data_IF_854906753109
#
_entry.id   IF_854906753109
#
_cell.length_a   1.000
_cell.length_b   1.000
_cell.length_c   1.000
_cell.angle_alpha   90.00
_cell.angle_beta   90.00
_cell.angle_gamma   90.00
#
_symmetry.space_group_name_H-M   'P 1'
#
loop_
_entity.id
_entity.type
_entity.pdbx_description
1 polymer ?
#
# COMPACT_ATOMS: atom_id res chain seq x y z
N UNK A 1 -22.80 -18.30 -2.01
CA UNK A 1 -21.91 -17.96 -2.09
C UNK A 1 -20.91 -17.13 -2.82
N UNK A 2 -20.47 -15.70 -2.50
CA UNK A 2 -19.68 -15.10 -3.93
C UNK A 2 -18.47 -16.04 -4.45
N UNK A 3 -18.39 -16.50 -5.49
CA UNK A 3 -17.42 -16.88 -6.20
C UNK A 3 -15.97 -15.98 -6.78
N UNK A 4 -14.88 -16.43 -6.39
CA UNK A 4 -13.78 -15.84 -6.50
C UNK A 4 -13.67 -15.25 -8.27
N UNK A 5 -13.38 -13.84 -8.27
CA UNK A 5 -13.50 -13.43 -9.80
C UNK A 5 -12.88 -14.50 -11.02
N UNK A 6 -11.55 -14.73 -10.07
CA UNK A 6 -10.37 -15.89 -11.05
C UNK A 6 -11.45 -17.40 -11.76
N UNK A 7 -12.48 -17.42 -10.98
CA UNK A 7 -13.64 -18.40 -11.51
C UNK A 7 -13.71 -18.12 -12.64
N UNK A 8 -14.50 -16.87 -12.56
CA UNK A 8 -15.48 -16.71 -13.81
C UNK A 8 -14.82 -16.53 -14.89
N UNK A 9 -13.85 -15.87 -15.17
CA UNK A 9 -12.59 -15.51 -16.23
C UNK A 9 -12.23 -17.34 -16.36
N UNK A 10 -11.77 -18.33 -15.98
CA UNK A 10 -11.84 -19.34 -16.36
C UNK A 10 -12.86 -19.91 -16.89
N UNK A 11 -13.96 -19.82 -16.36
CA UNK A 11 -15.17 -19.95 -17.22
C UNK A 11 -15.16 -19.77 -18.67
N UNK A 12 -15.31 -18.68 -18.66
CA UNK A 12 -15.15 -17.56 -20.33
C UNK A 12 -14.48 -18.49 -20.91
N UNK A 13 -12.71 -17.99 -20.71
CA UNK A 13 -11.81 -18.67 -21.48
C UNK A 13 -12.03 -20.12 -21.97
N UNK A 14 -12.81 -20.90 -20.88
CA UNK A 14 -13.09 -22.25 -21.33
C UNK A 14 -14.09 -22.39 -22.22
N UNK A 15 -15.33 -21.50 -22.30
CA UNK A 15 -16.49 -21.77 -23.31
C UNK A 15 -15.95 -21.05 -24.30
N UNK A 16 -15.29 -20.08 -24.41
CA UNK A 16 -14.39 -19.28 -25.85
C UNK A 16 -13.65 -20.43 -26.76
N UNK A 17 -12.82 -21.30 -25.44
CA UNK A 17 -11.98 -22.14 -26.30
C UNK A 17 -12.81 -23.35 -26.46
N UNK A 18 -14.20 -23.94 -26.06
CA UNK A 18 -14.54 -25.04 -26.21
C UNK A 18 -15.20 -24.85 -27.50
N UNK A 19 -16.28 -24.01 -27.44
CA UNK A 19 -16.79 -23.55 -28.81
C UNK A 19 -15.97 -23.02 -30.08
N UNK A 20 -14.95 -23.09 -29.60
CA UNK A 20 -13.97 -22.34 -30.46
C UNK A 20 -14.10 -20.74 -31.32
N UNK A 21 -14.87 -19.97 -30.34
CA UNK A 21 -15.40 -18.35 -30.84
C UNK A 21 -14.11 -17.48 -30.83
N UNK A 22 -13.92 -16.69 -32.08
CA UNK A 22 -13.12 -15.48 -32.06
C UNK A 22 -14.10 -14.51 -31.43
N UNK A 23 -13.54 -13.59 -30.06
CA UNK A 23 -14.27 -12.83 -29.96
C UNK A 23 -13.33 -11.30 -30.03
N UNK A 24 -13.55 -10.64 -29.79
CA UNK A 24 -13.43 -9.21 -29.95
C UNK A 24 -14.20 -8.42 -28.88
N UNK A 25 -13.37 -7.58 -27.68
CA UNK A 25 -14.51 -6.70 -26.68
C UNK A 25 -14.30 -5.47 -27.18
N UNK A 26 -15.57 -5.41 -26.88
CA UNK A 26 -15.61 -3.30 -27.55
C UNK A 26 -16.43 -2.94 -26.15
N UNK A 27 -15.58 -1.68 -25.89
CA UNK A 27 -16.37 -0.85 -24.61
C UNK A 27 -17.54 -0.09 -25.21
N UNK A 28 -18.48 0.07 -24.46
CA UNK A 28 -19.43 1.12 -25.04
C UNK A 28 -19.98 1.31 -23.93
N UNK A 29 -20.54 3.31 -24.55
CA UNK A 29 -20.75 4.33 -23.56
C UNK A 29 -22.15 3.51 -22.80
N UNK A 30 -22.75 3.74 -21.43
CA UNK A 30 -23.66 3.47 -20.73
C UNK A 30 -24.93 4.87 -21.50
N UNK A 31 -26.01 3.73 -21.50
CA UNK A 31 -27.44 5.22 -21.94
C UNK A 31 -26.98 5.48 -23.54
N UNK A 32 -26.36 4.76 -24.38
CA UNK A 32 -25.81 5.95 -25.76
C UNK A 32 -26.84 5.00 -26.47
N UNK A 33 -28.16 4.79 -26.19
CA UNK A 33 -28.89 3.97 -26.98
C UNK A 33 -28.74 2.93 -27.52
N UNK A 34 -27.56 2.31 -27.61
CA UNK A 34 -27.31 1.04 -28.19
C UNK A 34 -28.13 0.01 -27.56
N UNK A 35 -28.69 -0.34 -28.79
CA UNK A 35 -30.10 -1.91 -28.42
C UNK A 35 -29.84 -2.34 -27.81
N UNK A 36 -28.44 -3.74 -28.43
CA UNK A 36 -27.96 -4.71 -27.31
C UNK A 36 -27.39 -4.33 -26.23
N UNK A 37 -27.22 -3.38 -25.84
CA UNK A 37 -26.37 -3.01 -24.56
C UNK A 37 -27.66 -2.66 -23.70
N UNK A 38 -28.63 -1.75 -24.01
CA UNK A 38 -30.00 -2.02 -23.42
C UNK A 38 -30.85 -3.09 -23.01
N UNK A 39 -30.62 -3.98 -24.61
CA UNK A 39 -31.24 -5.06 -23.60
C UNK A 39 -30.36 -6.13 -22.53
N UNK A 40 -29.23 -6.23 -22.82
CA UNK A 40 -28.38 -6.79 -21.56
C UNK A 40 -28.82 -6.46 -20.65
N UNK A 41 -28.93 -4.91 -20.34
CA UNK A 41 -28.90 -4.43 -19.38
C UNK A 41 -30.55 -4.84 -18.81
N UNK A 42 -31.57 -4.34 -19.36
CA UNK A 42 -32.55 -5.12 -19.15
C UNK A 42 -32.90 -6.29 -18.57
N UNK A 43 -32.02 -7.88 -19.24
CA UNK A 43 -32.05 -8.87 -18.59
C UNK A 43 -31.40 -8.97 -17.32
N UNK A 44 -30.22 -8.44 -17.31
CA UNK A 44 -29.51 -8.32 -15.89
C UNK A 44 -30.37 -8.14 -14.76
N UNK A 45 -30.80 -6.60 -15.25
CA UNK A 45 -31.63 -6.47 -14.14
C UNK A 45 -33.63 -7.65 -13.84
N UNK A 46 -34.01 -7.91 -14.60
CA UNK A 46 -35.19 -9.39 -14.75
C UNK A 46 -34.43 -10.36 -13.81
N UNK A 47 -32.83 -10.96 -14.10
CA UNK A 47 -32.42 -11.87 -13.62
C UNK A 47 -32.09 -11.74 -12.41
N UNK A 48 -32.33 -10.38 -11.62
CA UNK A 48 -32.08 -10.68 -10.01
C UNK A 48 -32.62 -11.49 -9.05
N UNK A 49 -34.15 -11.75 -9.36
CA UNK A 49 -34.59 -12.86 -8.23
C UNK A 49 -34.58 -14.38 -9.03
N UNK A 50 -33.68 -14.39 -10.00
CA UNK A 50 -33.63 -15.47 -10.83
C UNK A 50 -32.73 -16.83 -10.21
N UNK A 51 -32.98 -17.85 -10.14
CA UNK A 51 -31.97 -18.74 -9.67
C UNK A 51 -30.79 -18.71 -10.18
N UNK A 52 -29.47 -18.60 -9.38
CA UNK A 52 -27.83 -17.95 -10.07
C UNK A 52 -27.94 -20.06 -11.01
N UNK A 53 -27.10 -19.73 -11.86
CA UNK A 53 -26.40 -20.78 -12.21
C UNK A 53 -25.42 -21.52 -11.09
N UNK A 54 -24.84 -22.97 -11.01
CA UNK A 54 -24.60 -22.80 -9.76
C UNK A 54 -23.14 -23.86 -10.36
N UNK A 55 -21.79 -23.25 -10.92
CA UNK A 55 -20.79 -24.21 -11.28
C UNK A 55 -20.51 -25.01 -10.24
N UNK A 56 -20.29 -26.65 -10.42
CA UNK A 56 -19.67 -27.68 -9.71
C UNK A 56 -18.21 -27.11 -9.49
N UNK A 57 -17.29 -27.10 -8.64
CA UNK A 57 -15.87 -26.63 -8.65
C UNK A 57 -14.76 -28.14 -9.41
N UNK A 58 -16.26 -29.16 -9.35
CA UNK A 58 -15.41 -30.20 -10.17
C UNK A 58 -14.91 -30.01 -12.05
N UNK A 59 -15.77 -28.59 -12.66
CA UNK A 59 -15.80 -28.34 -13.86
C UNK A 59 -14.81 -27.21 -14.08
N UNK A 60 -14.50 -26.87 -12.55
CA UNK A 60 -13.18 -26.02 -12.78
C UNK A 60 -11.77 -26.31 -13.44
N UNK A 61 -11.83 -27.93 -12.82
CA UNK A 61 -10.62 -28.90 -13.02
C UNK A 61 -9.08 -27.61 -12.65
N UNK A 62 -9.49 -26.83 -12.26
CA UNK A 62 -8.33 -25.61 -11.89
C UNK A 62 -7.55 -25.95 -10.73
N UNK A 63 -5.90 -26.56 -11.03
CA UNK A 63 -4.60 -26.39 -10.28
C UNK A 63 -3.91 -25.49 -11.07
N UNK A 64 -4.54 -24.37 -11.39
CA UNK A 64 -2.88 -23.74 -11.78
C UNK A 64 -2.70 -23.02 -10.62
N UNK A 65 -1.45 -24.07 -9.89
CA UNK A 65 -0.94 -24.19 -8.77
C UNK A 65 0.52 -22.93 -9.25
N UNK A 66 0.55 -21.80 -8.16
CA UNK A 66 0.92 -20.75 -8.98
C UNK A 66 2.26 -21.14 -8.14
N UNK A 67 3.85 -20.75 -8.88
CA UNK A 67 4.86 -21.41 -8.64
C UNK A 67 5.91 -20.52 -8.24
N UNK A 68 6.19 -20.47 -7.10
CA UNK A 68 7.66 -19.25 -7.18
C UNK A 68 8.67 -19.91 -6.85
N UNK A 69 10.24 -19.54 -7.53
CA UNK A 69 11.00 -20.25 -7.80
C UNK A 69 11.16 -21.94 -7.75
N UNK A 70 10.07 -22.35 -8.60
CA UNK A 70 9.85 -24.04 -8.73
C UNK A 70 9.15 -24.79 -7.30
N UNK A 71 8.72 -23.64 -6.37
CA UNK A 71 7.75 -24.23 -5.18
C UNK A 71 6.38 -23.67 -5.65
N UNK A 72 5.75 -24.82 -5.00
CA UNK A 72 4.22 -24.69 -5.10
C UNK A 72 3.89 -23.43 -4.36
N UNK A 73 3.34 -22.39 -4.54
CA UNK A 73 2.78 -21.74 -3.23
C UNK A 73 1.16 -21.90 -3.14
N UNK A 74 1.42 -22.48 -1.63
CA UNK A 74 0.17 -22.45 -1.10
C UNK A 74 -1.28 -21.58 -0.51
N UNK A 75 -0.28 -20.47 -0.78
CA UNK A 75 -1.34 -19.38 0.21
C UNK A 75 -1.73 -18.57 -1.20
N UNK A 76 -3.28 -17.45 -1.02
CA UNK A 76 -3.32 -16.87 -2.05
C UNK A 76 -2.41 -15.96 -3.28
N UNK A 77 -2.06 -16.15 -4.46
CA UNK A 77 -1.23 -15.67 -5.02
C UNK A 77 -1.72 -14.14 -5.02
N UNK A 78 -2.71 -13.48 -5.34
CA UNK A 78 -2.59 -12.23 -4.54
C UNK A 78 -2.01 -11.59 -3.73
N UNK A 79 -2.18 -12.25 -2.40
CA UNK A 79 -1.42 -11.64 -1.01
C UNK A 79 -0.22 -11.64 -1.48
N UNK A 80 0.41 -12.83 -1.74
CA UNK A 80 1.70 -12.87 -1.58
C UNK A 80 2.38 -12.15 -2.61
N UNK A 81 1.63 -11.89 -3.94
CA UNK A 81 2.17 -10.75 -4.87
C UNK A 81 2.31 -9.42 -4.19
N UNK A 82 1.70 -9.04 -3.87
CA UNK A 82 1.39 -7.70 -2.87
C UNK A 82 2.62 -7.40 -2.02
N UNK A 83 2.58 -8.64 -0.84
CA UNK A 83 3.97 -8.52 0.00
C UNK A 83 4.53 -9.32 -0.96
N UNK A 84 5.45 -8.95 -1.80
CA UNK A 84 6.65 -8.94 -2.47
C UNK A 84 6.96 -7.89 -2.78
N UNK A 85 5.80 -7.01 -3.32
CA UNK A 85 5.58 -5.51 -3.81
C UNK A 85 6.02 -4.55 -3.01
N UNK A 86 5.21 -5.07 -1.77
CA UNK A 86 5.52 -4.37 -0.45
C UNK A 86 6.77 -4.38 0.35
N UNK A 87 7.65 -5.64 0.15
CA UNK A 87 8.79 -5.84 0.43
C UNK A 87 9.63 -4.77 0.05
N UNK A 88 9.69 -5.80 -1.43
CA UNK A 88 10.89 -4.60 -2.76
C UNK A 88 10.66 -3.10 -2.28
N UNK A 89 9.41 -2.57 -2.10
CA UNK A 89 9.17 -1.02 -2.03
C UNK A 89 9.95 -0.59 -0.50
N UNK A 90 9.53 -1.68 0.08
CA UNK A 90 10.59 -1.39 1.77
C UNK A 90 11.95 -1.23 1.57
N UNK A 91 12.51 -2.50 0.91
CA UNK A 91 13.69 -2.68 0.66
C UNK A 91 14.47 -1.33 -0.30
N UNK A 92 14.43 -0.95 -1.33
CA UNK A 92 14.06 0.07 -2.23
C UNK A 92 14.21 1.44 -1.16
N UNK A 93 13.32 1.48 -0.06
CA UNK A 93 12.90 2.82 0.63
C UNK A 93 14.15 3.05 1.57
N UNK A 94 14.33 1.96 2.20
CA UNK A 94 16.08 1.59 3.32
C UNK A 94 17.31 1.96 2.92
N UNK A 95 17.27 1.50 1.64
CA UNK A 95 18.17 1.94 0.76
C UNK A 95 18.48 2.82 0.41
N UNK A 96 17.52 3.85 0.56
CA UNK A 96 18.23 5.63 -0.06
C UNK A 96 19.32 6.22 0.92
N UNK A 97 20.14 6.43 0.83
CA UNK A 97 21.55 7.31 1.42
C UNK A 97 20.17 8.18 2.64
N UNK A 98 19.90 8.57 2.53
CA UNK A 98 18.81 9.56 3.73
C UNK A 98 18.54 8.64 4.89
N UNK A 99 18.36 7.11 4.77
CA UNK A 99 17.60 6.13 5.25
C UNK A 99 19.07 5.19 5.94
N UNK A 100 20.45 5.13 5.79
CA UNK A 100 21.42 4.79 5.99
C UNK A 100 21.87 4.50 7.80
N UNK A 101 21.57 5.89 8.25
CA UNK A 101 20.91 5.50 9.73
C UNK A 101 20.35 4.22 10.13
N UNK A 102 19.20 4.01 9.76
CA UNK A 102 18.30 2.78 9.93
C UNK A 102 19.36 1.17 9.96
N UNK A 103 20.09 1.63 9.19
CA UNK A 103 20.72 0.72 9.03
C UNK A 103 22.01 0.00 10.39
N UNK A 104 22.40 1.01 11.06
CA UNK A 104 22.60 0.85 12.58
C UNK A 104 22.18 0.05 12.96
N UNK A 105 22.57 -1.07 14.01
CA UNK A 105 21.52 -1.48 15.16
C UNK A 105 21.52 -0.72 16.39
N UNK A 106 22.17 0.03 16.46
CA UNK A 106 22.07 1.23 17.53
C UNK A 106 20.86 1.86 17.27
N UNK A 107 20.60 2.34 16.49
CA UNK A 107 19.91 3.01 16.14
C UNK A 107 18.41 3.20 17.03
N UNK A 108 17.55 1.59 17.11
CA UNK A 108 16.71 0.93 17.41
C UNK A 108 16.89 1.43 18.93
N UNK A 109 18.07 1.58 19.17
CA UNK A 109 17.61 1.65 20.57
C UNK A 109 17.63 2.81 21.05
N UNK A 110 18.07 3.97 20.19
CA UNK A 110 17.39 5.52 20.02
C UNK A 110 16.17 5.80 20.29
N UNK A 111 15.14 5.11 19.43
CA UNK A 111 13.96 5.30 19.09
C UNK A 111 13.17 5.10 20.13
N UNK A 112 12.12 5.83 20.62
CA UNK A 112 11.09 5.96 21.72
C UNK A 112 9.68 5.24 21.16
N UNK A 113 9.70 3.99 21.13
CA UNK A 113 8.73 3.20 20.50
C UNK A 113 6.86 3.49 20.87
N UNK A 114 7.00 3.94 22.35
CA UNK A 114 5.96 4.32 22.62
C UNK A 114 5.19 5.61 21.48
N UNK A 115 5.82 7.14 21.79
CA UNK A 115 6.00 7.96 21.10
C UNK A 115 5.59 7.78 19.69
N UNK A 116 6.43 6.67 19.19
CA UNK A 116 6.44 6.64 17.79
C UNK A 116 5.32 5.78 17.35
N UNK A 117 4.45 4.72 18.33
CA UNK A 117 3.37 4.15 18.17
C UNK A 117 2.16 5.19 18.35
N UNK A 118 2.25 5.95 18.64
CA UNK A 118 1.17 6.79 18.78
C UNK A 118 0.94 7.87 17.79
N UNK A 119 2.16 8.33 17.25
CA UNK A 119 2.87 8.74 15.84
C UNK A 119 1.98 8.26 14.75
N UNK A 120 2.04 7.08 14.92
CA UNK A 120 1.36 6.03 13.95
C UNK A 120 0.19 5.41 13.73
N UNK A 121 -0.35 5.55 15.17
CA UNK A 121 -1.96 5.02 14.71
C UNK A 121 -2.87 5.83 13.90
N UNK A 122 -2.93 5.42 12.88
CA UNK A 122 -4.22 5.99 12.39
C UNK A 122 -5.69 5.51 13.15
N UNK A 123 -6.71 6.99 13.61
CA UNK A 123 -7.72 6.94 14.10
C UNK A 123 -8.51 6.17 12.80
N UNK A 124 -9.50 4.96 12.94
CA UNK A 124 -10.00 4.68 11.68
C UNK A 124 -11.52 5.52 11.67
N UNK A 125 -11.67 6.52 12.69
CA UNK A 125 -13.07 6.77 12.91
C UNK A 125 -13.44 8.15 12.99
N UNK A 126 -12.15 9.15 13.33
CA UNK A 126 -11.91 10.69 13.04
C UNK A 126 -11.13 11.43 12.68
N UNK A 127 -11.63 11.74 11.42
CA UNK A 127 -10.54 12.94 10.77
C UNK A 127 -11.04 14.22 11.42
N UNK A 128 -10.29 14.76 12.83
CA UNK A 128 -10.32 15.87 13.04
C UNK A 128 -9.16 16.68 12.27
N UNK A 129 -8.99 17.91 11.56
CA UNK A 129 -7.77 18.99 11.50
C UNK A 129 -7.26 18.64 11.90
N UNK A 130 -7.25 18.76 13.06
CA UNK A 130 -5.54 18.24 14.21
C UNK A 130 -5.02 16.88 14.24
N UNK A 131 -5.59 15.73 13.70
CA UNK A 131 -5.34 14.74 13.27
C UNK A 131 -4.39 14.91 11.90
N UNK A 132 -5.12 15.68 11.15
CA UNK A 132 -4.19 15.86 9.48
C UNK A 132 -2.68 16.70 9.98
N UNK A 133 -2.85 17.91 11.24
CA UNK A 133 -1.55 18.55 11.30
C UNK A 133 -0.46 17.22 12.05
N UNK A 134 -0.92 16.56 13.07
CA UNK A 134 -0.47 15.59 13.39
C UNK A 134 0.38 14.11 12.28
N UNK A 135 -0.10 14.00 11.77
CA UNK A 135 0.36 13.02 10.53
C UNK A 135 0.85 13.94 9.14
N UNK A 136 0.62 14.60 9.00
CA UNK A 136 1.72 15.39 8.35
C UNK A 136 3.10 15.76 9.37
N UNK A 137 3.25 16.17 10.31
CA UNK A 137 3.99 16.26 11.36
C UNK A 137 5.17 15.30 11.30
N UNK A 138 4.37 14.29 11.67
CA UNK A 138 4.66 12.26 11.19
C UNK A 138 5.48 12.40 10.08
N UNK A 139 5.04 12.40 9.11
CA UNK A 139 5.41 12.20 7.60
C UNK A 139 7.00 13.37 7.82
N UNK A 140 6.86 14.39 8.10
CA UNK A 140 7.79 15.08 8.17
C UNK A 140 9.11 15.13 8.85
N UNK A 141 8.33 14.44 10.07
CA UNK A 141 9.51 13.43 10.76
C UNK A 141 10.72 12.53 10.27
N UNK A 142 9.18 11.73 9.73
CA UNK A 142 10.00 10.02 9.24
C UNK A 142 10.80 10.63 7.75
N UNK A 143 10.77 11.82 7.17
CA UNK A 143 11.26 12.02 5.93
C UNK A 143 12.14 12.98 5.79
N UNK A 144 12.22 13.06 7.23
CA UNK A 144 13.34 14.36 7.69
C UNK A 144 13.67 15.46 7.10
N UNK A 145 12.31 16.53 6.74
CA UNK A 145 11.67 17.27 5.99
C UNK A 145 11.61 18.56 6.71
N UNK A 146 11.78 18.24 8.05
CA UNK A 146 11.74 18.88 9.56
C UNK A 146 12.43 20.56 9.19
N UNK A 147 12.18 21.70 9.51
CA UNK A 147 12.95 22.99 9.31
C UNK A 147 13.94 23.01 10.55
N UNK A 148 15.08 21.83 10.53
CA UNK A 148 16.24 21.68 11.36
C UNK A 148 16.99 22.55 11.22
N UNK A 149 18.09 23.14 11.46
CA UNK A 149 19.40 24.45 11.28
C UNK A 149 19.86 23.64 10.57
N UNK A 150 20.08 21.95 10.51
CA UNK A 150 20.78 21.07 9.37
C UNK A 150 20.17 21.07 8.46
N UNK A 151 18.91 21.11 8.18
CA UNK A 151 18.09 20.91 7.13
C UNK A 151 18.06 22.13 6.45
N UNK A 152 17.93 23.44 7.29
CA UNK A 152 18.02 24.86 6.62
C UNK A 152 19.08 25.26 6.23
N UNK A 153 20.71 24.19 6.81
CA UNK A 153 21.79 25.06 6.17
C UNK A 153 21.76 24.19 5.12
N UNK A 154 21.47 23.35 5.01
CA UNK A 154 21.62 21.95 3.42
C UNK A 154 20.94 22.60 2.24
N UNK A 155 19.63 23.21 2.20
CA UNK A 155 18.53 24.20 1.23
C UNK A 155 19.36 25.05 0.76
N UNK A 156 19.53 25.93 2.22
CA UNK A 156 20.39 27.65 1.93
C UNK A 156 20.98 27.87 2.66
N UNK A 157 22.56 27.20 2.69
CA UNK A 157 23.58 27.55 3.23
C UNK A 157 24.16 29.37 3.72
N UNK A 158 23.64 30.05 2.59
CA UNK A 158 24.09 31.65 2.88
C UNK A 158 22.71 32.06 3.42
N UNK A 159 21.57 31.92 3.91
CA UNK A 159 20.46 32.57 4.75
C UNK A 159 21.18 31.87 5.95
N UNK A 160 21.54 30.57 6.58
CA UNK A 160 21.79 30.17 7.63
C UNK A 160 22.99 29.05 7.68
N UNK A 161 23.75 30.52 8.22
CA UNK A 161 25.47 29.66 7.95
C UNK A 161 25.51 28.38 9.40
N UNK A 162 26.44 27.99 9.15
CA UNK A 162 26.71 26.81 10.18
C UNK A 162 27.09 27.14 11.81
N UNK A 163 27.47 28.43 12.06
CA UNK A 163 27.62 28.95 13.09
C UNK A 163 26.51 29.61 13.94
N UNK A 164 24.95 29.46 13.68
CA UNK A 164 23.67 29.88 14.02
C UNK A 164 23.49 28.98 14.60
N UNK A 165 23.00 29.65 15.68
CA UNK A 165 22.40 28.84 16.99
C UNK A 165 21.31 28.84 17.01
N UNK A 166 20.49 27.92 17.43
CA UNK A 166 19.14 27.58 17.44
C UNK A 166 18.46 28.94 18.14
N UNK A 167 17.38 29.74 17.90
CA UNK A 167 16.92 30.94 18.85
C UNK A 167 15.62 30.46 19.85
N UNK A 168 15.37 29.20 19.84
CA UNK A 168 14.46 28.35 20.11
C UNK A 168 15.01 27.62 21.40
N UNK A 169 15.90 27.33 21.28
CA UNK A 169 16.82 26.15 22.08
C UNK A 169 18.27 26.26 22.66
N UNK A 170 18.51 27.78 22.45
CA UNK A 170 19.31 28.09 23.18
C UNK A 170 20.98 27.54 23.41
N UNK A 171 20.69 25.96 22.88
CA UNK A 171 21.19 24.58 22.97
C UNK A 171 22.27 24.28 21.19
N UNK A 172 23.04 23.83 21.31
CA UNK A 172 23.56 23.08 19.79
C UNK A 172 22.99 22.12 19.63
N UNK A 173 21.77 21.62 19.88
CA UNK A 173 21.25 20.17 19.65
C UNK A 173 19.68 20.48 19.06
N UNK A 174 19.47 21.20 18.32
CA UNK A 174 18.40 21.51 17.49
C UNK A 174 19.07 20.04 16.13
N UNK A 175 19.21 19.54 16.25
CA UNK A 175 19.90 18.03 15.09
C UNK A 175 18.45 17.11 15.19
N UNK A 176 18.38 17.08 13.29
CA UNK A 176 17.06 15.80 13.42
C UNK A 176 17.48 14.39 13.85
N UNK A 177 18.81 14.60 14.68
CA UNK A 177 19.27 13.04 15.74
C UNK A 177 17.94 13.20 16.74
N UNK A 178 17.70 14.50 17.10
CA UNK A 178 16.78 14.69 18.34
C UNK A 178 15.30 13.96 18.36
N UNK A 179 14.55 14.46 17.30
CA UNK A 179 13.52 14.10 16.28
C UNK A 179 13.39 12.50 16.05
N UNK A 180 14.10 12.19 15.61
CA UNK A 180 14.68 10.70 15.24
C UNK A 180 14.25 9.50 16.24
N UNK A 181 14.38 10.25 17.28
CA UNK A 181 13.42 9.05 18.22
C UNK A 181 11.88 9.01 18.32
N UNK A 182 11.51 9.51 17.78
CA UNK A 182 9.83 9.76 17.61
C UNK A 182 9.70 9.58 15.94
N UNK A 183 10.19 8.84 15.31
CA UNK A 183 10.11 8.79 13.58
C UNK A 183 9.29 7.29 13.08
N UNK A 184 9.59 6.47 14.32
CA UNK A 184 9.75 4.77 13.57
C UNK A 184 9.06 3.74 14.59
N UNK A 185 7.36 4.08 14.24
CA UNK A 185 6.94 2.74 14.39
C UNK A 185 6.51 1.90 12.91
N UNK A 186 7.29 1.20 12.61
CA UNK A 186 6.82 0.13 11.50
C UNK A 186 5.41 -0.57 11.85
N UNK A 187 4.39 -0.63 11.04
CA UNK A 187 3.17 -0.87 11.83
C UNK A 187 2.99 -2.27 11.59
N UNK A 188 2.71 -2.76 13.01
CA UNK A 188 1.52 -4.15 13.73
C UNK A 188 2.60 -5.21 13.40
N UNK A 189 3.36 -5.51 12.97
CA UNK A 189 4.19 -6.72 13.07
C UNK A 189 5.55 -6.19 13.91
N UNK A 190 4.57 -6.87 15.04
CA UNK A 190 5.98 -7.41 16.05
C UNK A 190 5.99 -8.63 15.54
N UNK A 191 7.56 -8.71 14.67
CA UNK A 191 8.09 -9.78 14.60
C UNK A 191 8.36 -10.95 15.41
N UNK A 192 8.03 -11.63 16.44
CA UNK A 192 8.08 -12.36 17.58
C UNK A 192 9.71 -12.71 17.29
N UNK A 193 10.51 -12.66 17.53
CA UNK A 193 11.81 -14.09 17.74
C UNK A 193 11.95 -14.49 19.02
#
# INVERSE_FOLDING_TARGET
MKLPYQIYWTLLFKFIKFFALDVRVEKVEAHSNNQYNDLADKYAKESIDEDSIIFHDQILNFKALFKWNHLIVERDDIQLIKQIFEADNLNQFLNLNRNNLINNRHFFTLVDWKTSYRLNKKSQYITSKGDEIFQQLAIKIKANELPTLDNLHKRSPRLYPSNLQCQFCKNYTDRFKYWLKYAYAYGGYFLDF
#
